data_IF_272620136478
#
_entry.id   IF_272620136478
#
_cell.length_a   1.000
_cell.length_b   1.000
_cell.length_c   1.000
_cell.angle_alpha   90.00
_cell.angle_beta   90.00
_cell.angle_gamma   90.00
#
_symmetry.space_group_name_H-M   'P 1'
#
loop_
_entity.id
_entity.type
_entity.pdbx_description
1 polymer ?
#
# COMPACT_ATOMS: atom_id res chain seq x y z
N UNK A 1 51.00 5.80 -10.10
CA UNK A 1 50.07 5.22 -11.04
C UNK A 1 49.64 4.16 -9.87
N UNK A 2 49.34 3.92 -9.11
CA UNK A 2 48.55 3.39 -8.46
C UNK A 2 47.31 3.26 -7.41
N UNK A 3 47.04 4.59 -7.62
CA UNK A 3 45.97 4.96 -6.76
C UNK A 3 44.92 5.17 -7.55
N UNK A 4 44.50 4.97 -8.74
CA UNK A 4 43.49 4.89 -9.18
C UNK A 4 42.54 3.54 -8.74
N UNK A 5 42.33 2.71 -8.08
CA UNK A 5 41.65 1.85 -7.72
C UNK A 5 40.36 2.26 -6.96
N UNK A 6 40.72 3.05 -5.91
CA UNK A 6 39.73 3.54 -4.64
C UNK A 6 38.98 4.07 -5.07
N UNK A 7 38.47 5.13 -6.23
CA UNK A 7 37.37 5.72 -6.71
C UNK A 7 36.37 4.58 -6.82
N UNK A 8 36.89 3.50 -6.85
CA UNK A 8 35.46 2.47 -7.52
C UNK A 8 34.49 2.35 -6.68
N UNK A 9 35.01 2.02 -5.46
CA UNK A 9 34.51 1.58 -3.96
C UNK A 9 33.05 2.43 -3.66
N UNK A 10 33.49 3.79 -4.16
CA UNK A 10 32.53 4.85 -3.67
C UNK A 10 30.84 4.46 -3.86
N UNK A 11 31.20 3.79 -5.60
CA UNK A 11 29.80 3.41 -6.18
C UNK A 11 28.63 2.86 -5.87
N UNK A 12 28.98 2.47 -4.96
CA UNK A 12 28.20 0.76 -4.47
C UNK A 12 26.95 1.85 -3.22
N UNK A 13 27.63 2.97 -2.83
CA UNK A 13 26.68 3.49 -1.46
C UNK A 13 25.29 3.95 -1.99
N UNK A 14 25.70 4.63 -3.28
CA UNK A 14 24.26 5.09 -3.50
C UNK A 14 23.14 4.42 -4.01
N UNK A 15 23.55 3.37 -4.77
CA UNK A 15 22.57 2.21 -4.83
C UNK A 15 21.99 1.61 -3.71
N UNK A 16 22.76 1.41 -3.32
CA UNK A 16 21.98 0.37 -1.54
C UNK A 16 20.89 1.83 -1.05
N UNK A 17 21.25 3.16 -1.26
CA UNK A 17 19.71 3.76 -0.72
C UNK A 17 18.79 4.14 -1.71
N UNK A 18 18.93 3.70 -2.85
CA UNK A 18 17.95 3.61 -3.85
C UNK A 18 16.62 2.68 -3.47
N UNK A 19 17.48 1.53 -3.21
CA UNK A 19 16.22 0.27 -3.42
C UNK A 19 15.48 0.58 -1.80
N UNK A 20 15.97 1.13 -0.79
CA UNK A 20 15.57 1.59 0.71
C UNK A 20 14.02 2.50 0.14
N UNK A 21 13.60 2.74 -0.87
CA UNK A 21 12.57 2.99 -1.38
C UNK A 21 11.85 2.67 -2.01
N UNK A 22 11.53 1.87 -2.37
CA UNK A 22 10.63 1.12 -3.01
C UNK A 22 9.48 0.46 -2.25
N UNK A 23 8.08 1.33 -3.28
CA UNK A 23 6.81 1.16 -2.27
C UNK A 23 5.76 -0.50 -2.70
N UNK A 24 6.87 -1.11 -3.74
CA UNK A 24 6.68 -2.81 -4.19
C UNK A 24 6.80 -3.59 -2.75
N UNK A 25 5.78 -4.40 -2.47
CA UNK A 25 5.79 -5.76 -1.20
C UNK A 25 4.46 -5.56 -0.52
N UNK A 26 4.64 -6.18 0.97
CA UNK A 26 3.98 -5.95 1.69
C UNK A 26 4.28 -5.36 2.91
N UNK A 27 3.05 -4.82 3.29
CA UNK A 27 2.70 -3.56 4.28
C UNK A 27 1.54 -4.41 5.52
N UNK A 28 1.86 -4.14 6.30
CA UNK A 28 0.62 -4.74 7.60
C UNK A 28 0.13 -3.07 8.15
N UNK A 29 -1.27 -3.42 7.87
CA UNK A 29 -1.98 -2.11 8.20
C UNK A 29 -1.61 -1.59 10.05
N UNK A 30 -2.09 -0.69 9.91
CA UNK A 30 -1.79 0.48 11.23
C UNK A 30 -2.40 -0.41 12.90
N UNK A 31 -3.49 -0.98 12.43
CA UNK A 31 -4.11 -1.70 13.29
C UNK A 31 -3.94 -3.46 13.68
N UNK A 32 -3.26 -3.29 12.70
CA UNK A 32 -2.82 -5.23 12.28
C UNK A 32 -3.62 -5.84 11.89
N UNK A 33 -5.07 -5.36 11.23
CA UNK A 33 -6.21 -6.05 10.88
C UNK A 33 -6.02 -7.01 9.34
N UNK A 34 -5.11 -6.36 8.65
CA UNK A 34 -4.59 -7.05 7.54
C UNK A 34 -3.20 -6.77 6.68
N UNK A 35 -2.64 -7.14 5.82
CA UNK A 35 -1.50 -6.84 5.09
C UNK A 35 -1.92 -6.70 3.87
N UNK A 36 -1.09 -5.85 3.35
CA UNK A 36 -1.38 -4.87 1.62
C UNK A 36 0.11 -5.27 1.04
N UNK A 37 -0.18 -6.02 -0.16
CA UNK A 37 0.73 -6.83 -1.28
C UNK A 37 0.60 -5.35 -2.07
N UNK A 38 1.67 -4.19 -2.15
CA UNK A 38 1.82 -3.58 -3.11
C UNK A 38 2.59 -3.86 -4.65
N UNK A 39 1.94 -3.68 -5.52
CA UNK A 39 2.64 -4.30 -6.78
C UNK A 39 2.23 -3.20 -8.09
N UNK A 40 3.47 -3.29 -8.90
CA UNK A 40 3.18 -2.14 -10.27
C UNK A 40 2.61 -3.04 -11.26
N UNK A 41 1.62 -1.93 -11.56
CA UNK A 41 0.58 -2.83 -12.68
C UNK A 41 0.80 -1.57 -14.13
N UNK A 42 1.77 -1.97 -14.81
CA UNK A 42 2.08 -0.74 -16.31
C UNK A 42 2.63 0.47 -15.25
N UNK A 43 2.00 1.61 -15.65
CA UNK A 43 2.69 3.06 -14.83
C UNK A 43 1.71 3.49 -13.47
N UNK A 44 0.92 2.25 -13.00
CA UNK A 44 0.24 2.72 -11.89
C UNK A 44 0.88 1.44 -10.45
N UNK A 45 0.62 1.81 -9.29
CA UNK A 45 0.79 1.21 -8.45
C UNK A 45 -0.82 0.63 -7.88
N UNK A 46 -0.79 -0.32 -7.43
CA UNK A 46 -2.06 -1.02 -6.80
C UNK A 46 -1.96 -1.66 -5.76
N UNK A 47 -2.74 -1.68 -4.47
CA UNK A 47 -2.30 -2.92 -3.43
C UNK A 47 -3.81 -4.08 -3.26
N UNK A 48 -3.35 -5.34 -3.30
CA UNK A 48 -4.40 -6.28 -2.87
C UNK A 48 -4.21 -6.48 -1.66
N UNK A 49 -5.19 -6.83 -0.91
CA UNK A 49 -5.34 -7.51 0.69
C UNK A 49 -4.25 -9.23 0.47
N UNK A 50 -3.13 -9.50 1.16
CA UNK A 50 -3.14 -10.89 1.07
C UNK A 50 -2.89 -11.73 2.10
N UNK A 51 -3.17 -10.69 3.45
CA UNK A 51 -3.34 -11.57 4.59
C UNK A 51 -4.76 -10.78 5.74
N UNK A 52 -5.29 -11.39 6.14
CA UNK A 52 -6.47 -11.08 7.50
C UNK A 52 -6.03 -11.69 8.40
N UNK A 53 -6.02 -10.75 9.75
CA UNK A 53 -6.09 -10.91 11.05
C UNK A 53 -7.61 -12.31 11.35
N UNK A 54 -8.88 -11.54 10.94
CA UNK A 54 -9.55 -12.36 10.84
C UNK A 54 -10.36 -12.45 9.60
N UNK A 55 -10.12 -13.70 9.15
CA UNK A 55 -10.12 -14.19 7.71
C UNK A 55 -11.95 -14.95 7.49
N UNK A 56 -12.30 -14.75 8.53
CA UNK A 56 -13.73 -15.54 8.75
C UNK A 56 -14.91 -14.65 9.18
N UNK A 57 -16.03 -15.26 9.46
CA UNK A 57 -17.15 -14.74 9.84
C UNK A 57 -17.40 -15.06 11.07
N UNK A 58 -18.67 -15.25 11.70
CA UNK A 58 -18.58 -15.73 12.62
C UNK A 58 -19.21 -17.46 12.60
N UNK A 59 -19.64 -17.74 11.65
CA UNK A 59 -20.35 -18.95 11.24
C UNK A 59 -18.98 -20.01 10.13
N UNK A 60 -17.84 -19.43 10.37
CA UNK A 60 -16.50 -19.83 9.90
C UNK A 60 -16.72 -19.57 8.23
N UNK A 61 -17.04 -18.95 7.55
CA UNK A 61 -17.23 -18.61 5.88
C UNK A 61 -16.14 -17.56 5.44
N UNK A 62 -15.36 -17.51 4.25
CA UNK A 62 -14.62 -16.56 4.51
C UNK A 62 -15.06 -14.98 4.77
N UNK A 63 -14.59 -14.13 5.11
CA UNK A 63 -15.18 -12.97 5.10
C UNK A 63 -15.29 -11.84 3.88
N UNK A 64 -16.38 -11.18 4.10
CA UNK A 64 -16.69 -11.13 2.56
C UNK A 64 -17.23 -9.46 2.31
N UNK A 65 -17.13 -8.88 1.47
CA UNK A 65 -17.23 -7.42 1.66
C UNK A 65 -18.73 -6.84 1.46
N UNK A 66 -19.32 -7.10 2.46
CA UNK A 66 -20.96 -6.89 2.87
C UNK A 66 -21.19 -5.47 3.06
N UNK A 67 -20.22 -4.60 2.74
CA UNK A 67 -21.18 -3.37 2.90
C UNK A 67 -20.48 -2.63 1.83
N UNK A 68 -19.93 -3.07 0.56
CA UNK A 68 -19.75 -2.51 -0.40
C UNK A 68 -21.73 -1.82 -1.06
N UNK A 69 -21.33 -0.77 -1.57
CA UNK A 69 -22.21 0.11 -2.01
C UNK A 69 -23.14 -0.58 -3.17
N UNK A 70 -22.32 -1.27 -3.89
CA UNK A 70 -22.74 -2.15 -5.23
C UNK A 70 -23.30 -3.38 -4.26
N UNK A 71 -24.71 -4.06 -4.66
CA UNK A 71 -25.29 -5.61 -3.79
C UNK A 71 -24.22 -6.50 -4.81
N UNK A 72 -24.26 -6.02 -6.24
CA UNK A 72 -23.14 -7.19 -6.87
C UNK A 72 -22.09 -7.79 -6.56
N UNK A 73 -21.47 -7.19 -5.45
CA UNK A 73 -19.94 -7.13 -5.12
C UNK A 73 -19.67 -7.51 -3.55
N UNK A 74 -21.00 -7.33 -2.94
CA UNK A 74 -21.34 -7.67 -1.44
C UNK A 74 -20.59 -8.88 -1.16
N UNK A 75 -20.93 -10.24 -1.96
CA UNK A 75 -20.25 -11.40 -1.78
C UNK A 75 -18.90 -11.83 -2.08
N UNK A 76 -18.17 -10.96 -2.91
CA UNK A 76 -16.60 -10.90 -3.08
C UNK A 76 -16.25 -11.20 -1.80
N UNK A 77 -14.78 -12.09 -1.67
CA UNK A 77 -13.98 -12.01 -0.46
C UNK A 77 -13.06 -10.83 -0.03
N UNK A 78 -13.42 -10.76 0.74
CA UNK A 78 -12.52 -9.36 1.33
C UNK A 78 -10.45 -10.06 1.60
N UNK A 79 -10.36 -10.91 1.33
CA UNK A 79 -8.81 -11.46 1.06
C UNK A 79 -8.93 -11.46 -0.89
N UNK A 80 -7.82 -10.99 -1.13
CA UNK A 80 -7.41 -10.95 -2.39
C UNK A 80 -8.32 -9.21 -3.68
N UNK A 81 -8.78 -8.65 -2.20
CA UNK A 81 -9.34 -7.33 -3.04
C UNK A 81 -8.43 -6.26 -3.21
N UNK A 82 -8.31 -5.58 -4.05
CA UNK A 82 -8.08 -4.64 -4.25
C UNK A 82 -8.27 -3.38 -3.24
N UNK A 83 -7.48 -3.14 -2.72
CA UNK A 83 -7.61 -1.81 -2.04
C UNK A 83 -7.10 -0.54 -2.31
N UNK A 84 -6.07 -1.08 -2.23
CA UNK A 84 -5.17 0.40 -3.64
C UNK A 84 -5.40 0.50 -4.99
N UNK A 85 -5.68 1.60 -5.29
CA UNK A 85 -5.68 1.54 -7.07
C UNK A 85 -5.77 2.83 -7.47
N UNK A 86 -4.92 2.86 -8.79
CA UNK A 86 -4.34 3.39 -9.90
C UNK A 86 -3.09 4.63 -8.79
N UNK A 87 -2.84 4.43 -7.81
CA UNK A 87 -1.61 5.23 -7.65
C UNK A 87 -0.44 5.79 -8.82
N UNK A 88 0.26 6.86 -8.76
CA UNK A 88 1.32 7.18 -9.75
C UNK A 88 2.03 7.67 -9.07
N UNK A 89 3.28 7.40 -9.01
CA UNK A 89 4.38 7.64 -8.86
C UNK A 89 5.17 9.29 -9.43
N UNK A 90 5.26 10.16 -8.12
CA UNK A 90 5.49 11.28 -8.42
C UNK A 90 7.28 11.78 -7.90
N UNK A 91 7.23 12.80 -7.47
CA UNK A 91 8.14 13.43 -6.38
C UNK A 91 8.07 13.00 -5.48
N UNK A 92 8.69 11.41 -4.76
CA UNK A 92 8.75 11.35 -3.73
C UNK A 92 7.37 10.62 -3.37
N UNK A 93 6.41 10.72 -4.04
CA UNK A 93 5.04 10.25 -3.25
C UNK A 93 4.27 9.61 -4.57
N UNK A 94 3.13 8.64 -3.69
CA UNK A 94 2.16 8.09 -4.96
C UNK A 94 0.95 8.61 -5.12
N UNK A 95 0.44 9.27 -5.73
CA UNK A 95 -0.87 9.97 -5.61
C UNK A 95 -1.86 9.73 -6.54
N UNK A 96 -3.08 10.28 -6.50
CA UNK A 96 -3.70 10.31 -7.65
C UNK A 96 -4.52 9.39 -7.71
N UNK A 97 -4.44 8.10 -7.17
CA UNK A 97 -5.50 6.62 -7.05
C UNK A 97 -6.56 7.12 -6.11
N UNK A 98 -6.92 5.84 -5.16
CA UNK A 98 -7.86 5.60 -4.38
C UNK A 98 -7.63 4.42 -3.27
N UNK A 99 -8.33 4.27 -2.56
CA UNK A 99 -8.39 3.40 -1.02
C UNK A 99 -9.40 3.23 -0.91
N UNK A 100 -9.86 1.79 -1.09
CA UNK A 100 -11.54 1.23 -0.36
C UNK A 100 -11.31 1.00 0.59
N UNK A 101 -12.03 0.92 2.05
CA UNK A 101 -12.08 0.21 2.78
C UNK A 101 -13.52 -0.65 3.38
N UNK A 102 -12.91 -1.72 3.44
CA UNK A 102 -13.88 -2.73 3.41
C UNK A 102 -14.66 -2.67 4.70
N UNK A 103 -14.80 -2.39 5.38
CA UNK A 103 -14.72 -1.77 6.78
C UNK A 103 -16.01 -1.08 6.85
N UNK A 104 -16.27 -0.19 5.92
CA UNK A 104 -17.03 0.93 6.12
C UNK A 104 -18.13 1.11 4.61
N UNK A 105 -17.41 0.48 3.74
CA UNK A 105 -17.59 0.12 2.05
C UNK A 105 -17.47 1.33 1.42
N UNK A 106 -16.76 2.22 1.80
CA UNK A 106 -16.10 3.93 1.40
C UNK A 106 -15.37 3.87 0.74
N UNK A 107 -14.62 4.78 -0.14
CA UNK A 107 -13.99 4.79 -1.21
C UNK A 107 -13.47 6.10 -0.84
N UNK A 108 -11.66 6.38 -0.69
CA UNK A 108 -11.32 7.91 -0.53
C UNK A 108 -10.27 7.72 -1.62
N UNK A 109 -9.96 9.48 -1.75
CA UNK A 109 -8.71 9.95 -2.64
C UNK A 109 -7.72 9.27 -1.45
N UNK A 110 -6.83 8.63 -2.57
CA UNK A 110 -5.10 7.99 -1.69
C UNK A 110 -3.97 8.64 -2.29
N UNK A 111 -2.96 9.00 -1.32
CA UNK A 111 -1.53 9.36 -1.37
C UNK A 111 -0.62 8.39 -0.97
N UNK A 112 0.60 8.38 -0.96
CA UNK A 112 1.25 7.44 -0.27
C UNK A 112 2.78 8.44 -0.11
N UNK A 113 3.28 7.49 1.03
CA UNK A 113 4.67 8.03 0.87
C UNK A 113 5.70 6.86 1.68
N UNK A 114 6.87 6.73 0.75
CA UNK A 114 7.57 5.54 1.64
C UNK A 114 8.72 6.53 2.38
N UNK A 115 8.71 5.85 3.97
CA UNK A 115 9.67 6.74 4.52
C UNK A 115 10.04 5.70 5.43
N UNK A 116 11.25 4.68 4.75
CA UNK A 116 12.25 3.57 5.63
C UNK A 116 11.48 2.68 5.46
N UNK A 117 10.88 1.69 6.54
CA UNK A 117 10.11 0.81 6.68
C UNK A 117 8.98 1.14 7.14
N UNK A 118 8.13 2.28 6.62
CA UNK A 118 7.16 2.82 7.10
C UNK A 118 6.64 3.51 5.89
N UNK A 119 5.11 3.34 5.60
CA UNK A 119 4.70 4.03 4.38
C UNK A 119 3.36 4.56 4.93
N UNK A 120 3.54 5.90 4.73
CA UNK A 120 2.41 6.61 5.20
C UNK A 120 1.34 6.69 4.04
N UNK A 121 -0.06 6.49 4.42
CA UNK A 121 -0.67 6.17 3.34
C UNK A 121 -2.12 7.08 4.11
N UNK A 122 -2.26 7.91 3.21
CA UNK A 122 -3.82 9.15 2.80
C UNK A 122 -4.65 8.75 2.57
N UNK A 123 -5.75 8.75 3.17
CA UNK A 123 -6.71 8.88 2.73
C UNK A 123 -7.41 10.03 3.10
N UNK A 124 -8.22 10.54 2.21
CA UNK A 124 -8.74 12.10 2.04
C UNK A 124 -10.26 12.31 1.30
N UNK A 125 -11.18 12.81 1.86
CA UNK A 125 -12.37 13.15 0.87
C UNK A 125 -12.12 14.16 -0.28
N UNK A 126 -11.15 14.92 -0.29
CA UNK A 126 -10.82 15.81 -1.44
C UNK A 126 -9.25 15.17 -2.00
N UNK A 127 -9.19 15.62 -3.71
CA UNK A 127 -8.27 15.38 -4.32
C UNK A 127 -7.30 16.02 -3.76
N UNK A 128 -7.41 17.34 -3.13
CA UNK A 128 -6.00 17.91 -2.86
C UNK A 128 -5.40 16.92 -1.15
N UNK A 129 -5.96 16.04 -0.64
CA UNK A 129 -5.93 15.31 0.54
C UNK A 129 -5.86 16.08 1.92
N UNK A 130 -6.78 17.46 1.65
CA UNK A 130 -7.05 18.53 2.53
C UNK A 130 -7.87 17.72 4.40
N UNK A 131 -9.26 17.11 3.23
CA UNK A 131 -9.47 16.60 4.28
C UNK A 131 -9.20 15.29 5.23
N UNK A 132 -8.56 14.67 5.44
CA UNK A 132 -8.07 13.41 5.46
C UNK A 132 -7.69 12.70 6.59
N UNK A 133 -7.11 11.37 6.76
CA UNK A 133 -6.21 11.09 7.76
C UNK A 133 -4.67 10.16 7.09
N UNK A 134 -3.78 10.40 7.84
CA UNK A 134 -2.39 9.81 7.23
C UNK A 134 -3.08 8.55 8.35
N UNK A 135 -2.36 7.37 7.48
CA UNK A 135 -1.89 6.16 8.69
C UNK A 135 -0.68 5.24 8.42
N UNK A 136 0.09 4.84 9.37
CA UNK A 136 1.05 4.32 9.38
C UNK A 136 1.33 2.98 8.99
N UNK A 137 1.47 2.54 7.68
CA UNK A 137 1.77 0.56 7.39
C UNK A 137 2.81 0.51 7.86
N UNK A 138 3.30 -0.86 7.98
CA UNK A 138 4.55 -1.28 8.52
C UNK A 138 4.76 -2.14 7.46
N UNK A 139 6.49 -2.48 7.15
CA UNK A 139 6.88 -3.14 6.07
C UNK A 139 7.15 -4.20 6.57
N UNK A 140 6.48 -5.56 6.08
CA UNK A 140 6.53 -6.64 6.47
C UNK A 140 7.87 -7.44 6.26
N UNK A 141 8.81 -7.91 7.05
CA UNK A 141 9.92 -8.41 6.56
C UNK A 141 9.87 -10.17 6.80
N UNK A 142 10.59 -10.77 5.38
CA UNK A 142 10.57 -12.15 5.33
C UNK A 142 11.73 -12.84 5.49
#
# INVERSE_FOLDING_TARGET
MKKIFISMILMLAPLAAAFAQDVVGKWKLEDGSAIVEVYQQGDVYNGKIVWLEKPTEADGSPAVDDKNPDPKLRTRQVLGLNMLSNLKKGNGEYSGGSIYDPGNGKTYNCSMKVEGDVLKVRGSLDKRGLIGRTMDWFRVKE
#
